data_IF_105034273702
#
_entry.id   IF_105034273702
#
_cell.length_a   1.000
_cell.length_b   1.000
_cell.length_c   1.000
_cell.angle_alpha   90.00
_cell.angle_beta   90.00
_cell.angle_gamma   90.00
#
_symmetry.space_group_name_H-M   'P 1'
#
loop_
_entity.id
_entity.type
_entity.pdbx_description
1 polymer ?
#
# COMPACT_ATOMS: atom_id res chain seq x y z
N UNK A 1 -64.92 -54.02 -0.49
CA UNK A 1 -63.82 -53.21 0.04
C UNK A 1 -63.07 -53.19 -1.35
N UNK A 2 -62.80 -52.37 -1.58
CA UNK A 2 -62.01 -51.98 -3.05
C UNK A 2 -60.57 -51.53 -2.36
N UNK A 3 -59.67 -52.73 -2.16
CA UNK A 3 -58.46 -52.28 -1.77
C UNK A 3 -57.39 -51.51 -2.97
N UNK A 4 -57.09 -50.51 -2.81
CA UNK A 4 -56.65 -49.58 -3.87
C UNK A 4 -55.25 -50.05 -4.00
N UNK A 5 -54.45 -51.55 -4.78
CA UNK A 5 -53.36 -51.42 -4.80
C UNK A 5 -52.14 -50.36 -5.11
N UNK A 6 -51.34 -49.22 -4.73
CA UNK A 6 -50.76 -48.15 -5.30
C UNK A 6 -50.24 -49.08 -5.46
N UNK A 7 -49.77 -48.70 -6.64
CA UNK A 7 -48.46 -49.58 -7.54
C UNK A 7 -46.57 -48.98 -7.31
N UNK A 8 -46.24 -50.23 -6.88
CA UNK A 8 -44.67 -50.11 -6.45
C UNK A 8 -44.06 -49.00 -7.72
N UNK A 9 -44.19 -49.20 -8.31
CA UNK A 9 -43.91 -47.94 -9.67
C UNK A 9 -43.52 -46.81 -9.18
N UNK A 10 -44.57 -46.14 -8.72
CA UNK A 10 -44.70 -45.18 -8.40
C UNK A 10 -44.02 -44.62 -7.06
N UNK A 11 -43.57 -44.86 -5.97
CA UNK A 11 -42.95 -45.26 -4.93
C UNK A 11 -41.37 -44.84 -5.84
N UNK A 12 -41.10 -45.49 -6.68
CA UNK A 12 -39.42 -45.58 -7.09
C UNK A 12 -39.83 -44.63 -7.89
N UNK A 13 -40.28 -43.96 -8.46
CA UNK A 13 -40.59 -42.51 -9.37
C UNK A 13 -40.74 -41.36 -8.09
N UNK A 14 -41.08 -41.50 -6.84
CA UNK A 14 -41.40 -40.57 -6.32
C UNK A 14 -39.50 -40.58 -5.22
N UNK A 15 -39.34 -41.48 -5.11
CA UNK A 15 -38.00 -41.39 -4.20
C UNK A 15 -36.62 -41.36 -5.05
N UNK A 16 -36.97 -41.13 -6.28
CA UNK A 16 -36.06 -40.68 -7.40
C UNK A 16 -36.08 -38.83 -7.77
N UNK A 17 -37.16 -38.66 -7.68
CA UNK A 17 -37.81 -37.06 -7.56
C UNK A 17 -36.90 -36.51 -6.49
N UNK A 18 -37.59 -37.30 -5.42
CA UNK A 18 -36.98 -36.68 -3.59
C UNK A 18 -35.28 -36.98 -3.85
N UNK A 19 -34.70 -37.67 -4.60
CA UNK A 19 -33.30 -37.55 -4.79
C UNK A 19 -33.01 -36.21 -5.36
N UNK A 20 -33.02 -35.78 -6.50
CA UNK A 20 -33.26 -35.05 -7.40
C UNK A 20 -33.61 -33.78 -6.81
N UNK A 21 -34.34 -33.56 -5.95
CA UNK A 21 -34.48 -32.36 -5.26
C UNK A 21 -34.01 -32.03 -3.99
N UNK A 22 -33.29 -33.13 -3.29
CA UNK A 22 -32.19 -32.46 -2.44
C UNK A 22 -30.69 -32.79 -3.05
N UNK A 23 -30.95 -33.33 -4.04
CA UNK A 23 -29.35 -32.98 -4.70
C UNK A 23 -29.07 -31.66 -5.62
N UNK A 24 -30.35 -30.96 -5.79
CA UNK A 24 -30.33 -29.71 -6.38
C UNK A 24 -30.57 -28.60 -5.16
N UNK A 25 -31.05 -29.05 -4.00
CA UNK A 25 -30.96 -27.97 -2.80
C UNK A 25 -29.67 -28.23 -2.48
N UNK A 26 -28.55 -29.13 -2.26
CA UNK A 26 -26.87 -29.11 -2.24
C UNK A 26 -26.62 -28.38 -2.77
N UNK A 27 -26.71 -28.49 -4.13
CA UNK A 27 -25.84 -27.57 -5.14
C UNK A 27 -26.11 -25.94 -4.93
N UNK A 28 -27.40 -25.30 -4.62
CA UNK A 28 -28.20 -24.33 -4.24
C UNK A 28 -27.71 -23.63 -3.12
N UNK A 29 -27.50 -24.30 -1.90
CA UNK A 29 -26.88 -24.07 -0.46
C UNK A 29 -25.49 -24.10 -0.87
N UNK A 30 -24.75 -25.10 -1.86
CA UNK A 30 -23.07 -24.95 -2.28
C UNK A 30 -23.02 -23.60 -2.69
N UNK A 31 -23.78 -23.23 -3.38
CA UNK A 31 -23.60 -21.58 -4.18
C UNK A 31 -24.25 -20.69 -3.37
N UNK A 32 -24.71 -20.80 -2.26
CA UNK A 32 -24.97 -19.93 -1.28
C UNK A 32 -24.35 -19.59 -0.27
N UNK A 33 -22.88 -20.32 -0.20
CA UNK A 33 -22.07 -20.32 0.03
C UNK A 33 -21.07 -18.84 0.38
N UNK A 34 -21.12 -17.93 0.75
CA UNK A 34 -20.15 -16.65 -0.13
C UNK A 34 -18.37 -17.47 -0.07
N UNK A 35 -18.35 -17.12 -1.01
CA UNK A 35 -16.77 -17.72 -1.38
C UNK A 35 -16.07 -17.39 0.19
N UNK A 36 -15.85 -18.87 0.89
CA UNK A 36 -15.00 -18.37 1.63
C UNK A 36 -13.51 -18.93 1.02
N UNK A 37 -12.55 -17.81 0.57
CA UNK A 37 -11.36 -17.26 0.73
C UNK A 37 -10.63 -18.41 1.78
N UNK A 38 -9.96 -19.20 1.39
CA UNK A 38 -9.73 -20.11 2.53
C UNK A 38 -8.30 -19.47 3.32
N UNK A 39 -8.75 -18.42 4.38
CA UNK A 39 -8.69 -18.09 5.62
C UNK A 39 -8.08 -19.26 6.19
N UNK A 40 -6.81 -19.92 5.39
CA UNK A 40 -6.00 -20.96 6.36
C UNK A 40 -5.46 -19.99 7.69
N UNK A 41 -6.61 -20.52 8.96
CA UNK A 41 -6.25 -20.03 10.24
C UNK A 41 -5.28 -21.12 10.47
N UNK A 42 -3.60 -20.68 9.93
CA UNK A 42 -2.92 -20.39 11.08
C UNK A 42 -2.77 -19.17 11.63
N UNK A 43 -3.28 -20.11 12.91
CA UNK A 43 -2.77 -19.24 14.60
C UNK A 43 -1.05 -18.83 14.28
N UNK A 44 -0.75 -18.04 13.34
CA UNK A 44 0.08 -17.24 13.20
C UNK A 44 -0.15 -16.47 14.59
N UNK A 45 0.67 -16.23 15.72
CA UNK A 45 1.06 -15.26 16.21
C UNK A 45 1.66 -14.04 15.53
N UNK A 46 0.66 -13.41 14.89
CA UNK A 46 1.06 -12.10 14.68
C UNK A 46 1.91 -11.27 16.15
N UNK A 47 2.93 -11.20 15.69
CA UNK A 47 4.15 -10.46 16.36
C UNK A 47 4.22 -9.76 15.18
N UNK A 48 2.99 -8.77 15.86
CA UNK A 48 2.78 -7.11 15.41
C UNK A 48 4.08 -6.46 15.75
N UNK A 49 5.58 -6.49 15.07
CA UNK A 49 6.66 -6.06 15.36
C UNK A 49 6.45 -4.66 16.06
N UNK A 50 6.44 -4.61 17.50
CA UNK A 50 5.98 -3.56 18.06
C UNK A 50 5.50 -2.31 17.61
N UNK A 51 4.15 -2.61 16.99
CA UNK A 51 4.20 -0.91 15.96
C UNK A 51 4.00 0.15 16.78
N UNK A 52 4.96 0.91 16.59
CA UNK A 52 5.07 1.87 17.26
C UNK A 52 4.23 2.77 16.78
N UNK A 53 2.61 3.26 17.56
CA UNK A 53 2.12 3.94 16.96
C UNK A 53 2.51 5.58 17.31
N UNK A 54 2.78 5.63 18.18
CA UNK A 54 3.81 7.31 18.18
C UNK A 54 4.45 7.74 16.34
N UNK A 55 4.10 8.49 15.73
CA UNK A 55 5.07 9.21 14.81
C UNK A 55 6.83 9.44 14.98
N UNK A 56 7.14 9.84 16.23
CA UNK A 56 8.21 10.38 16.25
C UNK A 56 9.20 9.03 17.23
N UNK A 57 8.12 8.04 17.85
CA UNK A 57 9.04 7.11 18.24
C UNK A 57 9.38 6.04 16.80
N UNK A 58 8.43 5.86 15.97
CA UNK A 58 8.58 5.40 14.63
C UNK A 58 10.02 6.12 13.61
N UNK A 59 9.96 7.44 13.58
CA UNK A 59 10.72 8.04 12.88
C UNK A 59 12.34 7.76 13.72
N UNK A 60 12.77 8.05 15.02
CA UNK A 60 13.53 7.44 15.78
C UNK A 60 14.03 6.02 15.64
N UNK A 61 13.18 5.16 15.80
CA UNK A 61 13.84 3.57 15.12
C UNK A 61 14.03 3.52 13.90
N UNK A 62 13.76 3.93 12.77
CA UNK A 62 13.54 4.27 11.39
C UNK A 62 14.90 5.02 11.08
N UNK A 63 15.47 5.63 11.46
CA UNK A 63 16.60 6.86 11.48
C UNK A 63 17.70 5.92 11.93
N UNK A 64 17.62 5.15 12.84
CA UNK A 64 18.27 4.31 13.62
C UNK A 64 18.89 3.01 12.76
N UNK A 65 17.78 2.59 11.76
CA UNK A 65 18.07 1.29 11.37
C UNK A 65 18.56 1.87 9.77
N UNK A 66 18.52 3.21 9.49
CA UNK A 66 18.83 3.63 7.63
C UNK A 66 20.41 3.90 8.31
N UNK A 67 20.75 4.25 9.14
CA UNK A 67 22.07 4.57 9.24
C UNK A 67 23.36 3.56 8.26
N UNK A 68 23.16 2.45 8.41
CA UNK A 68 23.77 1.18 7.90
C UNK A 68 23.62 1.04 6.63
N UNK A 69 22.68 1.55 5.82
CA UNK A 69 22.24 1.08 4.37
C UNK A 69 22.87 2.18 3.66
N UNK A 70 23.05 0.95 2.12
CA UNK A 70 23.92 1.78 0.88
C UNK A 70 22.93 2.75 0.42
N UNK A 71 23.43 4.25 -0.32
CA UNK A 71 22.75 4.70 -0.90
C UNK A 71 22.56 4.52 -1.76
N UNK A 72 20.74 4.06 -2.64
CA UNK A 72 20.22 3.80 -3.83
C UNK A 72 20.45 5.00 -4.64
N UNK A 73 21.16 4.77 -5.97
CA UNK A 73 21.09 5.75 -6.95
C UNK A 73 19.44 6.32 -6.73
N UNK A 74 19.73 8.13 -6.49
CA UNK A 74 18.12 8.92 -7.26
C UNK A 74 17.56 8.70 -8.35
N UNK A 75 16.29 9.12 -8.51
CA UNK A 75 15.92 8.97 -9.93
C UNK A 75 15.71 10.45 -10.50
N UNK A 76 16.61 11.44 -10.08
CA UNK A 76 16.70 12.63 -10.63
C UNK A 76 17.09 12.15 -12.04
N UNK A 77 16.72 13.28 -12.94
CA UNK A 77 17.00 12.94 -14.50
C UNK A 77 18.56 13.24 -14.52
N UNK A 78 19.29 12.41 -14.77
CA UNK A 78 20.81 12.82 -15.25
C UNK A 78 20.99 13.82 -16.66
N UNK A 79 21.84 14.78 -16.50
CA UNK A 79 22.36 15.50 -18.07
C UNK A 79 22.18 14.68 -19.52
N UNK A 80 22.30 13.45 -18.77
CA UNK A 80 22.39 12.39 -20.00
C UNK A 80 21.69 11.91 -21.02
N UNK A 81 20.20 12.02 -20.18
CA UNK A 81 19.41 11.30 -20.54
C UNK A 81 19.16 11.63 -22.34
N UNK A 82 19.19 10.88 -23.07
CA UNK A 82 18.99 11.42 -24.27
C UNK A 82 17.16 11.25 -24.67
N UNK A 83 16.43 11.94 -25.58
CA UNK A 83 15.65 12.28 -25.98
C UNK A 83 14.91 10.32 -26.65
N UNK A 84 15.93 9.10 -26.89
CA UNK A 84 15.67 8.09 -27.37
C UNK A 84 14.92 6.77 -25.64
N UNK A 85 15.61 7.71 -24.59
CA UNK A 85 15.43 6.75 -23.42
C UNK A 85 13.74 7.46 -22.84
N UNK A 86 13.81 8.10 -22.71
CA UNK A 86 12.10 9.10 -22.81
C UNK A 86 11.47 8.06 -23.97
N UNK A 87 11.54 8.38 -25.13
CA UNK A 87 10.87 7.38 -26.22
C UNK A 87 10.78 6.00 -25.68
N UNK A 88 11.79 5.19 -25.92
CA UNK A 88 11.58 3.99 -24.78
C UNK A 88 11.09 3.13 -24.30
N UNK A 89 10.87 4.25 -22.91
CA UNK A 89 10.00 4.45 -21.55
C UNK A 89 8.45 4.45 -21.97
N UNK A 90 8.12 5.54 -22.48
CA UNK A 90 6.89 5.74 -23.65
C UNK A 90 6.15 4.64 -23.99
N UNK A 91 6.82 4.05 -24.71
CA UNK A 91 6.97 2.85 -25.82
C UNK A 91 6.25 1.43 -24.93
N UNK A 92 7.11 1.13 -23.96
CA UNK A 92 6.57 0.35 -22.71
C UNK A 92 5.83 0.55 -22.09
N UNK A 93 5.30 1.61 -21.73
CA UNK A 93 4.31 2.07 -20.73
C UNK A 93 2.80 2.24 -21.93
N UNK A 94 2.98 2.32 -23.20
CA UNK A 94 1.79 2.19 -24.19
C UNK A 94 2.13 1.09 -24.51
N UNK A 95 2.65 -0.24 -24.70
CA UNK A 95 2.47 -1.67 -24.76
C UNK A 95 1.57 -2.49 -23.48
N UNK A 96 1.86 -2.00 -22.53
CA UNK A 96 1.70 -2.43 -20.96
C UNK A 96 0.26 -2.25 -20.87
N UNK A 97 0.13 -0.64 -21.16
CA UNK A 97 -1.87 0.23 -20.72
C UNK A 97 -2.35 -0.67 -22.26
N UNK A 98 -1.92 -0.63 -23.21
CA UNK A 98 -3.30 -1.20 -24.27
C UNK A 98 -3.05 -2.76 -24.22
N UNK A 99 -2.53 -3.98 -23.73
CA UNK A 99 -2.05 -4.60 -23.77
C UNK A 99 -3.05 -5.33 -22.58
N UNK A 100 -3.70 -3.73 -21.19
CA UNK A 100 -4.13 -4.46 -19.95
C UNK A 100 -5.84 -4.14 -20.88
N UNK A 101 -6.05 -3.33 -21.56
CA UNK A 101 -7.04 -2.65 -22.02
C UNK A 101 -7.71 -3.85 -23.05
N UNK A 102 -7.00 -4.71 -23.70
CA UNK A 102 -7.60 -5.55 -24.16
C UNK A 102 -7.63 -6.70 -23.72
N UNK A 103 -6.84 -7.03 -22.90
CA UNK A 103 -6.82 -8.54 -21.83
C UNK A 103 -8.03 -8.58 -21.30
N UNK A 104 -8.71 -7.21 -20.52
CA UNK A 104 -9.34 -7.51 -19.73
C UNK A 104 -11.09 -7.42 -19.58
N UNK A 105 -11.97 -7.48 -19.46
CA UNK A 105 -13.24 -7.10 -19.85
C UNK A 105 -14.14 -6.18 -18.75
N UNK A 106 -13.61 -6.61 -17.32
CA UNK A 106 -13.90 -5.97 -16.24
C UNK A 106 -12.34 -5.31 -15.80
N UNK A 107 -11.95 -4.37 -16.79
CA UNK A 107 -10.90 -3.22 -15.61
C UNK A 107 -12.04 -2.36 -15.01
N UNK A 108 -11.60 -1.22 -13.62
CA UNK A 108 -10.25 -1.35 -13.83
C UNK A 108 -9.40 -1.65 -11.95
N UNK A 109 -8.08 -2.11 -12.30
CA UNK A 109 -7.34 -2.59 -10.80
C UNK A 109 -7.72 -3.90 -10.77
N UNK A 110 -6.72 -4.76 -11.01
CA UNK A 110 -6.37 -5.78 -10.94
C UNK A 110 -4.95 -5.70 -9.30
N UNK A 111 -5.67 -6.36 -8.20
CA UNK A 111 -4.95 -6.52 -6.76
C UNK A 111 -4.18 -7.46 -6.78
N UNK A 112 -2.80 -7.09 -6.59
CA UNK A 112 -2.51 -6.01 -5.71
C UNK A 112 -2.04 -4.69 -6.74
N UNK A 113 -2.09 -3.68 -6.39
CA UNK A 113 -1.95 -2.71 -6.98
C UNK A 113 -0.33 -2.52 -6.76
N UNK A 114 0.05 -2.37 -7.83
CA UNK A 114 1.65 -2.09 -8.48
C UNK A 114 1.96 -0.16 -8.37
N UNK A 115 2.92 -0.27 -7.73
CA UNK A 115 3.19 1.44 -6.93
C UNK A 115 4.62 1.65 -7.74
N UNK A 116 5.03 2.09 -8.40
CA UNK A 116 6.44 2.82 -8.32
C UNK A 116 6.43 3.55 -7.52
N UNK A 117 7.89 3.58 -6.28
CA UNK A 117 8.22 4.54 -5.88
C UNK A 117 9.55 5.32 -6.04
N UNK A 118 8.77 6.89 -6.87
CA UNK A 118 10.40 7.19 -7.34
C UNK A 118 11.35 7.53 -6.14
N UNK A 119 12.77 7.11 -6.36
CA UNK A 119 13.87 7.27 -5.29
C UNK A 119 13.79 9.23 -5.05
N UNK A 120 13.43 9.74 -4.77
CA UNK A 120 14.04 11.13 -4.41
C UNK A 120 15.34 11.47 -3.79
N UNK A 121 16.11 12.14 -4.14
CA UNK A 121 17.52 12.34 -3.49
C UNK A 121 17.23 12.63 -1.66
N UNK A 122 18.02 12.28 -0.65
CA UNK A 122 18.47 12.24 0.52
C UNK A 122 18.00 13.77 0.91
N UNK A 123 18.04 14.92 0.55
CA UNK A 123 17.57 16.30 1.13
C UNK A 123 16.28 16.45 1.01
N UNK A 124 15.47 15.33 0.10
CA UNK A 124 14.01 15.58 0.62
C UNK A 124 13.35 14.41 1.22
N UNK A 125 14.15 13.71 1.37
CA UNK A 125 13.68 12.30 2.35
C UNK A 125 14.47 11.90 3.70
N UNK A 126 15.54 11.15 3.27
CA UNK A 126 15.70 11.00 4.76
C UNK A 126 16.95 12.30 5.39
N UNK A 127 17.28 13.28 4.76
CA UNK A 127 17.90 14.01 5.28
C UNK A 127 17.16 15.15 5.78
N UNK A 128 16.24 15.46 5.22
CA UNK A 128 14.62 16.15 5.75
C UNK A 128 14.56 15.45 7.36
N UNK A 129 14.16 13.88 7.06
CA UNK A 129 13.64 13.77 8.18
C UNK A 129 14.07 13.96 9.26
N UNK A 130 15.88 13.17 9.20
CA UNK A 130 16.79 13.67 10.55
C UNK A 130 16.50 15.40 11.17
N UNK A 131 16.41 16.43 9.95
CA UNK A 131 16.92 17.52 10.34
C UNK A 131 15.46 17.93 10.91
N UNK A 132 14.16 17.14 10.46
CA UNK A 132 12.77 17.37 11.18
C UNK A 132 12.73 16.84 12.77
N UNK A 133 13.53 15.46 13.15
CA UNK A 133 13.82 14.79 14.14
C UNK A 133 14.88 15.87 15.22
N UNK A 134 16.10 16.10 14.57
CA UNK A 134 16.81 17.40 15.39
C UNK A 134 16.13 18.74 15.62
N UNK A 135 15.22 18.77 15.08
CA UNK A 135 14.65 20.77 15.18
C UNK A 135 13.36 20.20 16.37
N UNK A 136 12.65 19.49 15.76
CA UNK A 136 11.45 18.73 16.97
C UNK A 136 12.10 18.17 18.48
N UNK A 137 13.27 17.89 18.44
CA UNK A 137 14.10 17.77 19.85
C UNK A 137 14.47 19.11 20.77
N UNK A 138 14.21 20.01 19.69
CA UNK A 138 14.76 21.87 20.69
C UNK A 138 13.19 22.28 20.24
N UNK A 139 11.96 22.09 20.19
CA UNK A 139 10.87 22.45 20.38
C UNK A 139 10.32 22.72 21.78
N UNK A 140 10.55 23.90 22.11
CA UNK A 140 9.20 23.95 23.68
C UNK A 140 7.93 24.01 23.42
N UNK A 141 6.99 22.55 24.24
CA UNK A 141 5.98 21.88 23.66
C UNK A 141 4.71 22.53 23.11
N UNK A 142 4.79 24.41 22.94
CA UNK A 142 3.51 24.99 22.67
C UNK A 142 3.60 25.98 21.72
N UNK A 143 2.44 25.79 21.29
CA UNK A 143 1.94 26.30 20.15
C UNK A 143 1.60 27.21 20.84
N UNK A 144 0.96 28.27 19.85
CA UNK A 144 -0.02 29.71 20.19
C UNK A 144 -1.24 29.26 21.24
N UNK A 145 -1.77 28.69 21.29
CA UNK A 145 -3.00 28.30 21.87
C UNK A 145 -2.06 27.02 23.39
N UNK A 146 -1.46 26.69 23.60
CA UNK A 146 -0.86 25.82 24.46
C UNK A 146 -0.88 24.13 24.09
N UNK A 147 -1.51 24.55 23.07
CA UNK A 147 -1.45 22.65 22.70
C UNK A 147 -0.28 22.17 22.35
N UNK A 148 0.25 21.08 22.67
CA UNK A 148 1.85 20.25 22.55
C UNK A 148 1.92 20.46 20.73
N UNK A 149 2.96 20.83 20.34
CA UNK A 149 3.23 20.66 18.59
C UNK A 149 3.34 19.37 18.17
N UNK A 150 3.65 18.79 18.95
CA UNK A 150 3.60 17.33 18.74
C UNK A 150 2.41 16.44 18.66
N UNK A 151 0.99 16.80 18.89
CA UNK A 151 -0.12 16.60 18.47
C UNK A 151 -0.38 17.13 17.23
N UNK A 152 0.10 18.22 16.77
CA UNK A 152 -0.13 18.48 15.15
C UNK A 152 1.16 18.06 14.33
N UNK A 153 2.00 17.23 14.42
CA UNK A 153 2.75 16.81 13.99
C UNK A 153 2.21 15.37 13.16
N UNK A 154 2.28 14.12 14.88
CA UNK A 154 1.39 13.34 14.46
C UNK A 154 0.24 13.05 14.09
N UNK A 155 -1.07 14.28 13.98
CA UNK A 155 -2.02 14.14 13.18
C UNK A 155 -1.72 14.52 11.54
N UNK A 156 -0.97 15.13 11.26
CA UNK A 156 0.02 15.18 9.82
C UNK A 156 0.82 14.73 9.29
N UNK A 157 1.48 12.63 10.22
CA UNK A 157 2.42 12.15 9.44
C UNK A 157 2.20 11.53 8.41
N UNK A 158 0.80 11.45 7.86
CA UNK A 158 0.62 10.44 7.01
C UNK A 158 1.33 9.73 5.76
N UNK A 159 1.88 10.87 5.10
CA UNK A 159 3.14 11.06 4.40
C UNK A 159 3.98 9.92 4.41
N UNK A 160 4.68 10.17 6.19
CA UNK A 160 5.76 9.38 6.95
C UNK A 160 5.21 7.71 6.49
N UNK A 161 3.89 7.90 7.32
CA UNK A 161 3.44 6.64 7.49
C UNK A 161 3.41 5.71 6.02
N UNK A 162 2.92 6.34 4.98
CA UNK A 162 2.63 6.02 3.73
C UNK A 162 3.99 5.17 2.84
N UNK A 163 5.13 6.38 3.24
CA UNK A 163 6.38 6.56 2.60
C UNK A 163 7.10 5.20 3.35
N UNK A 164 7.10 5.28 4.49
CA UNK A 164 8.04 4.37 5.32
C UNK A 164 7.63 2.80 4.79
N UNK A 165 5.87 2.42 4.97
CA UNK A 165 5.35 0.77 4.55
C UNK A 165 5.89 0.39 3.29
N UNK A 166 5.64 1.69 1.83
CA UNK A 166 6.17 1.41 0.99
C UNK A 166 7.62 1.05 0.49
N UNK A 167 8.23 1.52 1.36
CA UNK A 167 10.03 1.35 1.27
C UNK A 167 10.46 0.56 2.28
N UNK A 168 9.43 -0.17 3.00
CA UNK A 168 10.05 -1.28 3.62
C UNK A 168 9.92 -2.50 2.81
N UNK A 169 10.64 -3.55 3.28
CA UNK A 169 10.78 -5.20 2.70
C UNK A 169 9.38 -5.57 2.85
N UNK A 170 8.59 -6.51 1.76
CA UNK A 170 7.33 -6.90 1.82
C UNK A 170 7.13 -7.44 2.43
N UNK A 171 7.95 -8.83 3.07
CA UNK A 171 7.82 -9.17 4.73
C UNK A 171 7.32 -8.29 6.11
N UNK A 172 7.95 -7.04 5.99
CA UNK A 172 7.76 -6.11 6.92
C UNK A 172 6.31 -5.19 6.64
N UNK A 173 6.05 -5.03 5.64
CA UNK A 173 4.96 -4.51 5.01
C UNK A 173 3.44 -4.39 5.92
N UNK A 174 2.73 -3.84 6.21
CA UNK A 174 1.60 -3.68 6.55
C UNK A 174 0.52 -4.19 5.39
N UNK A 175 0.62 -2.81 4.43
CA UNK A 175 -0.32 -3.03 3.64
C UNK A 175 -0.17 -4.10 2.65
N UNK A 176 -0.94 -5.43 2.32
CA UNK A 176 -0.84 -6.06 1.39
C UNK A 176 -1.24 -5.79 0.08
N UNK A 177 -2.60 -5.02 -0.01
CA UNK A 177 -3.33 -4.70 -1.07
C UNK A 177 -2.37 -3.37 -2.03
N UNK A 178 -1.00 -3.22 -1.55
CA UNK A 178 -0.46 -2.76 -2.73
C UNK A 178 1.13 -3.52 -2.66
N UNK A 179 1.87 -3.26 -3.88
CA UNK A 179 3.30 -3.63 -4.00
C UNK A 179 3.93 -2.87 -4.59
N UNK A 180 5.20 -2.33 -3.94
CA UNK A 180 6.09 -1.91 -5.06
C UNK A 180 6.94 -2.77 -6.19
N UNK A 181 6.89 -1.99 -6.95
CA UNK A 181 7.65 -2.49 -8.12
C UNK A 181 8.98 -1.68 -8.88
N UNK A 182 9.90 -2.37 -8.63
CA UNK A 182 11.36 -0.97 -9.08
C UNK A 182 11.35 -1.08 -10.37
N UNK A 183 10.89 -1.00 -11.94
CA UNK A 183 10.22 -0.15 -12.93
C UNK A 183 9.55 0.43 -13.14
N UNK A 184 9.58 1.55 -13.87
CA UNK A 184 8.46 2.24 -14.00
C UNK A 184 7.45 1.50 -14.99
N UNK A 185 7.49 0.93 -16.08
CA UNK A 185 6.78 0.19 -16.70
C UNK A 185 5.98 -0.78 -16.16
N UNK A 186 6.46 -1.45 -14.97
CA UNK A 186 5.61 -2.37 -14.57
C UNK A 186 4.93 -1.44 -13.73
N UNK A 187 4.84 -0.49 -13.16
CA UNK A 187 3.51 0.70 -12.57
C UNK A 187 2.44 0.29 -12.70
N UNK A 188 1.62 0.46 -11.63
CA UNK A 188 -0.04 1.12 -12.21
C UNK A 188 -0.02 2.42 -11.55
N UNK A 189 0.65 2.73 -10.54
CA UNK A 189 0.79 4.35 -10.41
C UNK A 189 2.22 4.63 -9.86
N UNK A 190 2.61 5.71 -10.17
CA UNK A 190 3.74 6.63 -9.51
C UNK A 190 3.35 7.13 -8.23
N UNK A 191 3.98 6.61 -7.56
CA UNK A 191 4.46 7.68 -6.01
C UNK A 191 5.66 8.40 -5.75
N UNK A 192 5.24 9.75 -5.44
CA UNK A 192 6.20 10.31 -4.91
C UNK A 192 6.50 10.92 -3.97
N UNK A 193 6.99 10.66 -3.13
CA UNK A 193 7.26 10.51 -1.36
C UNK A 193 7.72 12.38 -1.62
N UNK A 194 6.25 12.49 -0.96
CA UNK A 194 6.50 14.50 -0.41
C UNK A 194 6.15 15.03 0.67
N UNK A 195 7.37 15.12 1.54
CA UNK A 195 6.44 14.82 2.82
C UNK A 195 6.14 16.95 3.08
N UNK A 196 4.87 17.11 3.08
CA UNK A 196 4.18 18.14 2.74
C UNK A 196 4.14 19.01 4.15
N UNK A 197 3.85 18.12 5.10
CA UNK A 197 3.51 18.94 6.68
C UNK A 197 5.40 19.07 7.38
N UNK A 198 5.82 17.97 6.97
CA UNK A 198 7.39 18.40 7.38
C UNK A 198 7.96 19.20 6.92
N UNK A 199 8.06 19.70 5.76
CA UNK A 199 8.61 21.08 4.93
C UNK A 199 7.86 22.13 5.57
N UNK A 200 6.84 22.37 5.62
CA UNK A 200 5.77 23.27 6.19
C UNK A 200 6.22 23.85 7.59
N UNK A 201 6.76 22.44 8.90
CA UNK A 201 6.72 22.91 9.69
C UNK A 201 8.25 23.03 9.82
N UNK A 202 9.41 22.54 9.31
CA UNK A 202 10.55 23.24 9.20
C UNK A 202 11.01 24.67 8.56
N UNK A 203 10.05 25.02 7.33
CA UNK A 203 10.20 26.38 6.81
C UNK A 203 9.49 27.38 8.14
N UNK A 204 8.71 26.97 8.98
CA UNK A 204 8.03 28.22 9.84
C UNK A 204 9.23 28.48 11.12
N UNK A 205 10.64 27.42 11.23
CA UNK A 205 11.92 27.96 11.62
C UNK A 205 12.58 28.73 10.79
N UNK A 206 12.91 30.06 11.33
CA UNK A 206 13.63 30.73 10.31
C UNK A 206 15.21 30.58 9.98
N UNK A 207 15.89 29.56 11.01
CA UNK A 207 17.61 28.82 10.95
C UNK A 207 16.76 27.18 9.36
N UNK A 208 15.76 27.12 9.28
CA UNK A 208 16.02 25.95 8.09
C UNK A 208 15.58 26.59 7.10
N UNK A 209 14.66 28.06 7.22
CA UNK A 209 14.39 28.63 5.65
C UNK A 209 15.67 28.68 4.65
N UNK A 210 16.94 28.83 5.21
CA UNK A 210 18.12 29.36 5.02
C UNK A 210 18.31 27.78 3.89
N UNK A 211 18.01 26.49 4.56
CA UNK A 211 18.48 25.39 3.83
C UNK A 211 17.59 24.88 2.28
N UNK A 212 17.15 25.61 2.18
CA UNK A 212 16.04 24.92 0.76
C UNK A 212 16.04 26.41 -0.04
N UNK A 213 16.68 27.52 0.17
CA UNK A 213 16.73 28.95 -0.81
C UNK A 213 18.11 28.20 -1.38
N UNK A 214 18.04 28.07 -2.70
CA UNK A 214 19.15 28.33 -3.59
C UNK A 214 19.35 29.71 -3.89
N UNK A 215 20.76 29.55 -3.48
CA UNK A 215 21.36 31.43 -3.86
C UNK A 215 21.58 31.07 -5.75
N UNK A 216 20.71 31.66 -5.93
CA UNK A 216 20.78 32.37 -7.47
C UNK A 216 21.66 33.32 -7.87
#
# INVERSE_FOLDING_TARGET
MAGKQISRSKYRIILIALSILGFSLLIFLSSLSPLRNSSLSSSAHFHLPTSQTSFVGSLEQFLAKTQSSPSLPDDTVPESITDQHVKNLDDAIFHSETYRLYSDPFYPISLPLRVYVYNMPSKFTYDLLLLFQNTYRDTSNLTSNGSPVHRLIEQHSIDYWLWADLIAPQSERLLKSVVRVHRQEDADLFYIPFFTTISFFLLEKQQCKALYRVKL
#
